data_IF_544675285991
#
_entry.id   IF_544675285991
#
_cell.length_a   1.000
_cell.length_b   1.000
_cell.length_c   1.000
_cell.angle_alpha   90.00
_cell.angle_beta   90.00
_cell.angle_gamma   90.00
#
_symmetry.space_group_name_H-M   'P 1'
#
loop_
_entity.id
_entity.type
_entity.pdbx_description
1 polymer ?
#
# COMPACT_ATOMS: atom_id res chain seq x y z
N UNK A 1 -0.37 -12.84 10.78
CA UNK A 1 0.75 -11.98 9.99
C UNK A 1 0.41 -10.99 8.86
N UNK A 2 0.40 -10.01 8.38
CA UNK A 2 0.33 -9.17 7.60
C UNK A 2 0.85 -9.45 6.64
N UNK A 3 1.15 -9.41 4.93
CA UNK A 3 2.03 -9.18 4.58
C UNK A 3 1.67 -8.27 3.39
N UNK A 4 2.55 -6.64 3.23
CA UNK A 4 2.47 -5.94 2.50
C UNK A 4 3.60 -5.63 1.51
N UNK A 5 2.72 -5.64 0.24
CA UNK A 5 3.95 -5.15 -0.54
C UNK A 5 4.39 -3.50 -1.12
N UNK A 6 5.49 -2.90 -1.14
CA UNK A 6 5.37 -1.96 -1.65
C UNK A 6 5.68 -1.87 -3.35
N UNK A 7 5.15 -1.64 -3.76
CA UNK A 7 4.98 -1.31 -5.00
C UNK A 7 5.33 -0.66 -6.24
N UNK A 8 6.74 0.01 -6.69
CA UNK A 8 7.23 0.85 -7.78
C UNK A 8 7.70 0.42 -9.00
N UNK A 9 7.81 1.77 -9.76
CA UNK A 9 8.54 1.35 -11.09
C UNK A 9 9.83 0.89 -11.09
N UNK A 10 10.48 0.12 -10.24
CA UNK A 10 11.92 0.07 -10.16
C UNK A 10 13.09 0.91 -10.06
N UNK A 11 12.93 1.90 -8.83
CA UNK A 11 13.94 2.50 -8.71
C UNK A 11 14.56 2.69 -7.37
N UNK A 12 15.42 3.50 -6.64
CA UNK A 12 16.24 3.09 -5.30
C UNK A 12 15.45 3.33 -4.13
N UNK A 13 14.46 4.73 -4.57
CA UNK A 13 13.77 4.96 -3.10
C UNK A 13 12.82 4.31 -2.71
N UNK A 14 11.77 3.55 -3.32
CA UNK A 14 11.01 2.81 -3.05
C UNK A 14 11.35 1.16 -2.39
N UNK A 15 12.55 0.61 -2.59
CA UNK A 15 13.31 -0.29 -1.98
C UNK A 15 13.77 0.46 -1.01
N UNK A 16 13.99 1.61 -1.01
CA UNK A 16 14.29 2.40 0.68
C UNK A 16 13.15 2.70 1.31
N UNK A 17 11.78 3.19 0.99
CA UNK A 17 10.71 2.88 1.66
C UNK A 17 10.39 1.75 2.23
N UNK A 18 10.89 0.77 1.54
CA UNK A 18 9.83 -0.58 2.11
C UNK A 18 11.23 -1.12 3.44
N UNK A 19 12.57 -0.88 3.28
CA UNK A 19 13.37 -1.23 3.94
C UNK A 19 13.26 -0.20 5.52
N UNK A 20 13.07 1.14 5.50
CA UNK A 20 12.54 2.09 6.12
C UNK A 20 11.44 1.77 7.11
N UNK A 21 10.12 1.20 6.43
CA UNK A 21 9.13 1.01 6.82
C UNK A 21 9.32 -1.09 7.85
N UNK A 22 10.00 -1.09 7.07
CA UNK A 22 10.55 -2.88 7.63
C UNK A 22 11.66 -2.20 9.08
N UNK A 23 12.14 -1.34 8.99
CA UNK A 23 12.90 -1.20 10.57
C UNK A 23 12.10 -0.18 11.31
N UNK A 24 11.22 0.40 10.91
CA UNK A 24 10.00 0.82 11.65
C UNK A 24 9.20 -0.27 12.78
N UNK A 25 8.29 -1.31 11.89
CA UNK A 25 8.23 -2.10 12.45
C UNK A 25 8.59 -2.77 13.16
N UNK A 26 10.36 -3.44 13.18
CA UNK A 26 10.91 -3.87 13.98
C UNK A 26 11.14 -3.20 15.52
N UNK A 27 11.43 -1.92 14.89
CA UNK A 27 11.14 -0.46 16.39
C UNK A 27 10.09 -0.87 16.94
N UNK A 28 9.13 -0.77 16.64
CA UNK A 28 7.41 -1.44 17.57
C UNK A 28 7.50 -2.61 17.96
N UNK A 29 8.22 -3.37 17.88
CA UNK A 29 8.18 -4.65 17.75
C UNK A 29 7.03 -5.63 17.17
N UNK A 30 6.21 -4.87 15.85
CA UNK A 30 5.49 -5.46 15.12
C UNK A 30 5.67 -6.58 13.95
N UNK A 31 6.70 -7.44 13.95
CA UNK A 31 7.60 -8.48 13.41
C UNK A 31 6.74 -9.52 13.43
N UNK A 32 6.18 -10.23 14.21
CA UNK A 32 5.55 -10.82 14.23
C UNK A 32 3.70 -10.93 13.48
N UNK A 33 3.31 -9.29 13.49
CA UNK A 33 2.14 -8.99 13.32
C UNK A 33 2.17 -8.69 11.58
N UNK A 34 3.25 -7.89 11.54
CA UNK A 34 2.97 -6.93 9.64
C UNK A 34 4.59 -7.36 9.19
N UNK A 35 4.80 -7.26 7.71
CA UNK A 35 6.06 -7.76 7.19
C UNK A 35 5.67 -6.90 5.62
N UNK A 36 6.46 -6.26 5.18
CA UNK A 36 6.96 -5.18 4.31
C UNK A 36 7.50 -5.83 3.08
N UNK A 37 7.56 -6.04 2.49
CA UNK A 37 8.57 -6.38 0.86
C UNK A 37 8.37 -5.49 -0.06
N UNK A 38 9.34 -5.18 -0.87
CA UNK A 38 9.93 -4.53 -1.84
C UNK A 38 9.23 -5.51 -2.96
N UNK A 39 8.34 -4.57 -4.02
CA UNK A 39 8.59 -6.12 -5.17
C UNK A 39 7.96 -4.82 -6.56
N UNK A 40 8.97 -4.79 -7.53
CA UNK A 40 8.64 -4.17 -8.44
C UNK A 40 7.88 -3.99 -9.52
N UNK A 41 6.71 -2.86 -10.38
CA UNK A 41 5.71 -3.01 -11.19
C UNK A 41 5.63 -4.00 -12.37
N UNK A 42 6.99 -4.65 -12.41
CA UNK A 42 7.00 -5.42 -13.53
C UNK A 42 6.23 -6.44 -12.81
N UNK A 43 6.65 -7.21 -11.96
CA UNK A 43 6.70 -8.34 -11.16
C UNK A 43 5.68 -8.69 -9.97
N UNK A 44 4.49 -7.27 -9.88
CA UNK A 44 3.68 -7.61 -8.75
C UNK A 44 2.80 -8.21 -9.30
N UNK A 45 2.19 -8.42 -10.56
CA UNK A 45 0.97 -9.36 -10.96
C UNK A 45 1.63 -11.01 -10.95
N UNK A 46 3.25 -11.06 -11.29
CA UNK A 46 3.41 -12.90 -10.95
C UNK A 46 3.66 -12.97 -9.37
N UNK A 47 3.76 -11.99 -8.60
CA UNK A 47 4.24 -12.43 -6.95
C UNK A 47 3.40 -11.87 -6.72
N UNK A 48 1.60 -11.61 -6.68
CA UNK A 48 1.04 -11.26 -5.87
C UNK A 48 0.41 -12.01 -4.74
N UNK A 49 0.77 -13.69 -5.42
CA UNK A 49 0.55 -14.84 -4.08
C UNK A 49 1.32 -14.74 -2.87
N UNK A 50 2.09 -13.93 -2.89
CA UNK A 50 3.25 -13.61 -1.84
C UNK A 50 2.92 -12.93 -1.06
N UNK A 51 1.67 -12.14 -0.92
CA UNK A 51 1.79 -11.00 -0.48
C UNK A 51 -0.15 -11.00 -0.30
N UNK A 52 -0.28 -9.77 1.35
CA UNK A 52 -2.10 -10.03 1.00
C UNK A 52 -2.58 -8.61 0.37
N UNK A 53 -1.72 -8.13 0.00
CA UNK A 53 -2.43 -6.64 -0.06
C UNK A 53 -0.86 -5.67 -0.99
N UNK A 54 -1.17 -4.92 -1.88
CA UNK A 54 -0.35 -4.28 -2.75
C UNK A 54 -0.16 -2.70 -2.66
N UNK A 55 0.60 -2.24 -2.14
CA UNK A 55 0.38 -0.37 -2.09
C UNK A 55 1.56 0.35 -2.97
N UNK A 56 0.67 0.60 -3.95
CA UNK A 56 1.52 0.92 -5.53
C UNK A 56 1.67 2.72 -4.86
N UNK A 57 3.27 3.12 -5.41
CA UNK A 57 3.66 3.99 -5.06
C UNK A 57 2.58 5.63 -6.12
N UNK A 58 2.31 6.75 -5.57
CA UNK A 58 1.90 7.50 -6.29
C UNK A 58 1.49 7.77 -7.88
N UNK A 59 2.81 7.27 -8.46
CA UNK A 59 3.12 7.48 -10.05
C UNK A 59 2.90 6.12 -10.42
N UNK A 60 2.51 5.40 -10.12
CA UNK A 60 1.97 4.23 -10.74
C UNK A 60 0.03 4.09 -10.87
N UNK A 61 -0.36 5.48 -10.87
CA UNK A 61 -2.04 5.11 -10.92
C UNK A 61 -2.00 5.08 -12.16
N UNK A 62 -1.57 4.89 -13.08
CA UNK A 62 -2.07 4.51 -14.67
C UNK A 62 -1.42 2.84 -14.97
N UNK A 63 -0.86 2.74 -14.28
CA UNK A 63 -0.59 1.14 -14.08
C UNK A 63 -1.42 0.56 -13.27
N UNK A 64 -1.89 1.03 -12.31
CA UNK A 64 -2.92 0.34 -11.18
C UNK A 64 -4.37 0.11 -12.10
N UNK A 65 -4.53 1.38 -12.72
CA UNK A 65 -6.01 1.14 -13.91
C UNK A 65 -5.47 0.45 -14.83
N UNK A 66 -4.52 0.29 -15.58
CA UNK A 66 -4.09 -0.63 -16.65
C UNK A 66 -4.12 -2.09 -16.47
N UNK A 67 -3.86 -2.43 -15.23
CA UNK A 67 -3.47 -4.11 -14.77
C UNK A 67 -4.74 -4.24 -13.35
N UNK A 68 -5.60 -3.38 -13.09
CA UNK A 68 -6.39 -3.67 -12.28
C UNK A 68 -7.05 -5.04 -12.67
N UNK A 69 -7.81 -5.71 -13.50
CA UNK A 69 -8.27 -6.76 -13.61
C UNK A 69 -7.37 -8.14 -13.53
N UNK A 70 -6.02 -7.28 -13.86
CA UNK A 70 -5.22 -9.06 -13.20
C UNK A 70 -4.69 -9.03 -11.68
N UNK A 71 -5.27 -8.53 -10.52
CA UNK A 71 -5.12 -8.61 -9.35
C UNK A 71 -6.23 -9.26 -8.54
N UNK A 72 -5.71 -10.33 -8.24
CA UNK A 72 -6.95 -10.87 -7.19
C UNK A 72 -6.51 -10.60 -5.96
N UNK A 73 -5.83 -9.51 -5.06
CA UNK A 73 -5.28 -8.85 -4.04
C UNK A 73 -5.88 -7.63 -4.34
N UNK A 74 -5.82 -6.85 -2.94
CA UNK A 74 -5.98 -5.37 -3.22
C UNK A 74 -4.86 -4.41 -3.49
N UNK A 75 -5.18 -3.59 -4.19
CA UNK A 75 -4.20 -2.74 -4.67
C UNK A 75 -4.52 -1.68 -4.29
N UNK A 76 -3.69 -0.54 -3.63
CA UNK A 76 -4.39 0.84 -3.09
C UNK A 76 -3.13 2.00 -3.68
N UNK A 77 -3.60 2.53 -4.11
CA UNK A 77 -2.76 3.94 -4.58
C UNK A 77 -1.54 5.11 -3.39
N UNK A 78 -0.88 4.64 -2.65
CA UNK A 78 -0.55 5.14 -1.87
C UNK A 78 -0.77 7.00 -1.97
N UNK A 79 -1.47 7.83 -1.26
CA UNK A 79 -1.49 8.84 -1.21
C UNK A 79 0.06 9.97 -1.55
N UNK A 80 0.16 10.60 -1.82
CA UNK A 80 1.57 11.63 -2.12
C UNK A 80 2.26 12.05 -0.93
N UNK A 81 1.63 12.28 -0.13
CA UNK A 81 2.34 12.83 1.27
C UNK A 81 2.19 12.10 2.35
N UNK A 82 1.37 11.07 2.00
CA UNK A 82 2.10 9.40 3.29
C UNK A 82 3.45 8.94 2.25
N UNK A 83 3.72 8.49 1.09
CA UNK A 83 4.64 8.52 0.57
C UNK A 83 6.02 9.28 0.69
N UNK A 84 5.84 10.50 1.22
CA UNK A 84 7.04 11.83 1.46
C UNK A 84 7.21 11.50 2.84
N UNK A 85 6.44 11.10 3.98
CA UNK A 85 6.66 11.07 5.35
C UNK A 85 6.89 9.60 5.57
N UNK A 86 6.51 8.40 5.31
CA UNK A 86 6.44 7.44 5.42
C UNK A 86 5.91 7.07 6.77
N UNK A 87 4.81 7.67 7.41
CA UNK A 87 5.01 6.72 8.69
C UNK A 87 3.98 5.15 8.96
N UNK A 88 4.87 4.87 9.22
CA UNK A 88 4.75 3.59 9.90
C UNK A 88 3.24 2.77 9.44
N UNK A 89 2.26 3.25 10.99
CA UNK A 89 1.13 3.37 11.37
C UNK A 89 0.44 3.54 10.21
N UNK A 90 0.52 4.69 9.48
CA UNK A 90 -0.67 4.49 8.88
C UNK A 90 -0.52 3.74 7.53
N UNK A 91 0.63 3.52 6.61
CA UNK A 91 0.72 2.08 5.89
C UNK A 91 0.07 0.62 6.45
N UNK A 92 0.19 0.57 8.03
CA UNK A 92 -0.49 -0.49 8.27
C UNK A 92 -1.57 -0.34 8.65
N UNK A 93 -2.35 0.66 9.21
CA UNK A 93 -3.94 0.62 9.27
C UNK A 93 -4.20 0.64 8.31
N UNK A 94 -4.11 1.77 7.35
CA UNK A 94 -4.45 1.74 5.28
C UNK A 94 -4.42 0.10 4.84
N UNK A 95 -3.46 -0.47 4.91
CA UNK A 95 -3.18 -2.02 4.72
C UNK A 95 -4.36 -2.63 5.23
N UNK A 96 -4.55 -2.82 6.24
CA UNK A 96 -5.56 -3.59 7.24
C UNK A 96 -6.96 -2.85 6.95
N UNK A 97 -7.48 -1.92 6.56
CA UNK A 97 -9.09 -1.39 6.30
C UNK A 97 -8.95 -1.62 4.67
N UNK A 98 -7.97 -1.64 3.85
CA UNK A 98 -8.19 -2.10 2.18
C UNK A 98 -8.30 -3.46 1.95
N UNK A 99 -7.79 -4.20 2.73
CA UNK A 99 -7.59 -5.33 2.71
C UNK A 99 -9.11 -6.14 3.35
N UNK A 100 -9.62 -5.18 4.72
CA UNK A 100 -11.13 -5.89 4.82
C UNK A 100 -12.19 -5.30 4.00
N UNK A 101 -12.30 -4.06 3.56
CA UNK A 101 -12.97 -3.66 2.54
C UNK A 101 -13.04 -4.21 0.94
N UNK A 102 -12.05 -4.73 0.68
CA UNK A 102 -11.76 -5.87 -0.63
C UNK A 102 -12.67 -7.28 -0.45
N UNK A 103 -12.62 -7.57 0.58
CA UNK A 103 -13.26 -9.07 1.33
C UNK A 103 -14.53 -8.69 1.42
N UNK A 104 -15.29 -7.40 1.42
CA UNK A 104 -16.73 -7.30 1.32
C UNK A 104 -17.11 -6.51 -0.03
N UNK A 105 -16.00 -6.24 -1.07
CA UNK A 105 -16.16 -5.04 -2.00
C UNK A 105 -15.26 -5.14 -3.14
N UNK A 106 -14.69 -6.26 -3.77
CA UNK A 106 -13.08 -6.38 -4.49
C UNK A 106 -13.71 -5.61 -5.76
N UNK A 107 -12.96 -4.67 -5.26
CA UNK A 107 -13.05 -3.35 -7.06
C UNK A 107 -11.41 -2.98 -6.59
N UNK A 108 -10.56 -3.44 -7.75
CA UNK A 108 -9.36 -2.76 -8.15
C UNK A 108 -9.21 -1.71 -9.01
N UNK A 109 -8.89 -0.44 -8.90
CA UNK A 109 -7.69 -0.28 -7.79
C UNK A 109 -8.29 0.52 -6.29
N UNK A 110 -8.26 0.08 -5.59
CA UNK A 110 -9.32 -0.31 -4.19
C UNK A 110 -9.06 1.83 -3.98
N UNK A 111 -9.87 2.26 -2.83
CA UNK A 111 -9.82 3.26 -2.91
C UNK A 111 -10.90 3.47 -1.49
N UNK A 112 -10.50 4.64 -0.52
CA UNK A 112 -11.77 5.12 0.46
C UNK A 112 -12.93 5.96 -0.52
N UNK A 113 -14.13 5.39 0.43
CA UNK A 113 -15.46 6.25 -0.70
C UNK A 113 -15.10 7.81 -0.35
N UNK A 114 -14.32 8.63 0.33
CA UNK A 114 -14.44 10.07 0.69
C UNK A 114 -12.92 10.50 0.09
N UNK A 115 -12.18 9.32 -0.26
CA UNK A 115 -10.81 9.61 -1.21
C UNK A 115 -10.76 8.97 -2.26
N UNK A 116 -12.17 9.30 -3.81
CA UNK A 116 -11.83 8.82 -4.89
C UNK A 116 -10.77 9.57 -6.03
N UNK A 117 -10.17 10.14 -5.45
CA UNK A 117 -9.01 10.67 -5.67
C UNK A 117 -7.38 10.36 -4.95
N UNK A 118 -6.66 9.34 -5.30
CA UNK A 118 -5.36 9.33 -4.40
C UNK A 118 -4.37 10.15 -4.33
N UNK A 119 -4.04 10.61 -5.59
CA UNK A 119 -3.31 11.55 -5.92
C UNK A 119 -3.65 13.30 -5.31
N UNK A 120 -4.79 13.50 -4.88
CA UNK A 120 -5.25 14.57 -4.26
C UNK A 120 -6.11 14.44 -2.86
N UNK A 121 -5.45 13.45 -1.91
CA UNK A 121 -5.43 13.60 -0.82
C UNK A 121 -4.14 13.63 0.00
N UNK A 122 -4.25 14.80 1.02
CA UNK A 122 -3.31 15.71 1.58
C UNK A 122 -3.40 15.08 3.39
N UNK A 123 -4.16 13.90 3.43
CA UNK A 123 -3.80 13.61 4.92
C UNK A 123 -2.23 13.21 5.56
N UNK A 124 -1.83 12.90 6.40
CA UNK A 124 -0.49 12.88 6.83
C UNK A 124 -0.37 11.46 8.08
N UNK A 125 -1.59 11.38 8.20
CA UNK A 125 -2.03 9.90 9.03
C UNK A 125 -2.96 8.83 8.36
N UNK A 126 -3.21 7.48 8.87
CA UNK A 126 -4.30 6.65 8.52
C UNK A 126 -5.21 7.66 7.90
N UNK A 127 -6.47 6.23 6.87
CA UNK A 127 -7.59 7.46 7.17
C UNK A 127 -8.19 7.16 8.25
N UNK A 128 -8.18 6.20 9.10
CA UNK A 128 -8.67 6.17 10.04
C UNK A 128 -9.01 7.01 11.23
N UNK A 129 -7.46 7.40 11.38
CA UNK A 129 -7.56 8.38 12.71
C UNK A 129 -7.50 10.00 11.81
N UNK A 130 -7.65 10.35 10.32
CA UNK A 130 -7.82 11.28 9.86
C UNK A 130 -9.56 11.63 9.83
N UNK A 131 -10.11 10.94 10.09
CA UNK A 131 -11.79 11.04 10.17
C UNK A 131 -12.27 10.76 11.49
N UNK A 132 -11.37 10.39 12.85
CA UNK A 132 -11.95 10.53 14.10
C UNK A 132 -11.99 11.69 14.51
#
# INVERSE_FOLDING_TARGET
MLKIAIVCGGGFSSSALASHLEKDVQAKQLENEVHFTFIPASHIVERQDEVDVALLCPHLEIFAKQYASSFHIPIYIIPPRLYGLMPVDAFIEDAQDILAMYHNHPANPMHFEDEPRPLRVMRTTSHRKHNA
#
